data_IF_743728236851
#
_entry.id   IF_743728236851
#
_cell.length_a   1.000
_cell.length_b   1.000
_cell.length_c   1.000
_cell.angle_alpha   90.00
_cell.angle_beta   90.00
_cell.angle_gamma   90.00
#
_symmetry.space_group_name_H-M   'P 1'
#
loop_
_entity.id
_entity.type
_entity.pdbx_description
1 polymer ?
#
# COMPACT_ATOMS: atom_id res chain seq x y z
N UNK A 1 -46.54 -31.36 -5.34
CA UNK A 1 -44.90 -30.75 -5.56
C UNK A 1 -43.62 -31.47 -5.27
N UNK A 2 -43.00 -32.03 -6.01
CA UNK A 2 -42.33 -33.40 -5.63
C UNK A 2 -41.09 -33.22 -4.93
N UNK A 3 -41.05 -33.50 -3.48
CA UNK A 3 -40.52 -33.24 -2.36
C UNK A 3 -38.87 -33.74 -2.80
N UNK A 4 -39.16 -35.04 -4.01
CA UNK A 4 -37.67 -35.25 -3.84
C UNK A 4 -37.06 -34.45 -4.65
N UNK A 5 -37.11 -33.52 -5.51
CA UNK A 5 -36.73 -32.82 -6.45
C UNK A 5 -36.30 -31.29 -5.52
N UNK A 6 -36.77 -31.02 -5.22
CA UNK A 6 -36.73 -30.13 -3.55
C UNK A 6 -35.53 -30.59 -2.78
N UNK A 7 -35.98 -31.68 -2.13
CA UNK A 7 -34.44 -31.75 -1.54
C UNK A 7 -33.52 -32.43 -2.16
N UNK A 8 -33.05 -32.68 -3.48
CA UNK A 8 -32.08 -32.77 -4.32
C UNK A 8 -31.31 -31.29 -4.40
N UNK A 9 -32.53 -30.09 -4.50
CA UNK A 9 -32.10 -28.65 -4.65
C UNK A 9 -31.17 -28.04 -3.59
N UNK A 10 -31.86 -28.28 -2.44
CA UNK A 10 -31.71 -28.54 -0.98
C UNK A 10 -29.55 -28.64 -0.56
N UNK A 11 -29.79 -30.04 -1.03
CA UNK A 11 -28.51 -30.62 -0.87
C UNK A 11 -27.62 -29.96 -1.73
N UNK A 12 -27.45 -29.79 -2.92
CA UNK A 12 -27.07 -29.20 -4.12
C UNK A 12 -26.52 -27.40 -3.54
N UNK A 13 -27.35 -27.13 -3.21
CA UNK A 13 -27.41 -25.17 -2.61
C UNK A 13 -26.35 -25.56 -1.36
N UNK A 14 -26.08 -26.45 -0.38
CA UNK A 14 -25.33 -26.53 0.76
C UNK A 14 -24.06 -26.58 0.48
N UNK A 15 -23.68 -27.11 -0.80
CA UNK A 15 -22.15 -27.66 -1.53
C UNK A 15 -21.84 -26.58 -1.93
N UNK A 16 -22.14 -25.47 -1.66
CA UNK A 16 -21.79 -24.21 -2.21
C UNK A 16 -20.06 -23.90 -1.43
N UNK A 17 -19.23 -24.43 -1.72
CA UNK A 17 -18.32 -24.59 -1.57
C UNK A 17 -17.52 -23.45 -0.82
N UNK A 18 -17.47 -23.00 0.61
CA UNK A 18 -16.04 -22.30 1.05
C UNK A 18 -15.15 -22.68 0.56
N UNK A 19 -13.90 -22.15 -0.78
CA UNK A 19 -13.60 -22.94 -0.92
C UNK A 19 -11.87 -22.41 -0.12
N UNK A 20 -11.84 -23.19 0.76
CA UNK A 20 -10.46 -22.81 1.93
C UNK A 20 -9.37 -23.31 1.03
N UNK A 21 -8.55 -22.92 1.27
CA UNK A 21 -6.84 -23.00 0.56
C UNK A 21 -6.18 -23.62 1.71
N UNK A 22 -6.18 -24.98 1.23
CA UNK A 22 -5.28 -26.24 2.22
C UNK A 22 -3.93 -26.39 1.85
N UNK A 23 -2.95 -25.57 1.97
CA UNK A 23 -1.74 -26.46 1.78
C UNK A 23 -1.61 -27.56 1.99
N UNK A 24 -0.37 -28.31 1.08
CA UNK A 24 -0.03 -29.53 1.13
C UNK A 24 -1.17 -30.77 0.57
N UNK A 25 -2.32 -30.15 0.27
CA UNK A 25 -2.85 -31.27 0.40
C UNK A 25 -2.65 -32.40 -0.92
N UNK A 26 -1.92 -32.24 -1.96
CA UNK A 26 -1.61 -33.41 -2.92
C UNK A 26 -0.79 -34.39 -2.14
N UNK A 27 0.43 -33.86 -1.12
CA UNK A 27 1.58 -34.56 -0.93
C UNK A 27 1.68 -35.35 0.46
N UNK A 28 0.32 -34.39 1.35
CA UNK A 28 -0.33 -34.93 2.69
C UNK A 28 0.18 -36.42 2.52
N UNK A 29 0.70 -37.34 3.90
CA UNK A 29 0.39 -39.11 3.59
C UNK A 29 -0.41 -38.90 4.84
N UNK A 30 -0.73 -38.11 5.59
CA UNK A 30 -2.04 -38.18 6.92
C UNK A 30 -2.58 -36.50 6.67
N UNK A 31 -3.90 -36.86 7.63
CA UNK A 31 -4.92 -35.54 7.80
C UNK A 31 -4.28 -34.60 8.46
N UNK A 32 -3.23 -34.78 9.67
CA UNK A 32 -2.32 -34.30 10.41
C UNK A 32 -1.55 -32.79 9.68
N UNK A 33 -1.08 -33.85 8.43
CA UNK A 33 -0.23 -32.82 7.56
C UNK A 33 -0.84 -32.09 6.44
N UNK A 34 -2.11 -31.99 6.58
CA UNK A 34 -2.66 -31.26 5.48
C UNK A 34 -2.39 -30.07 5.94
N UNK A 35 -2.43 -28.70 5.28
CA UNK A 35 -2.13 -27.43 6.30
C UNK A 35 -0.67 -27.33 6.75
N UNK A 36 0.38 -28.23 6.32
CA UNK A 36 1.35 -28.14 6.98
C UNK A 36 2.13 -27.14 6.11
N UNK A 37 2.85 -26.36 5.68
CA UNK A 37 4.26 -25.60 5.04
C UNK A 37 5.04 -26.80 4.37
N UNK A 38 5.55 -26.88 3.23
CA UNK A 38 6.39 -28.08 2.94
C UNK A 38 7.69 -27.67 3.58
N UNK A 39 8.47 -28.27 3.65
CA UNK A 39 10.57 -28.19 4.45
C UNK A 39 10.77 -26.62 3.38
N UNK A 40 10.83 -27.13 2.26
CA UNK A 40 11.03 -26.12 1.37
C UNK A 40 10.58 -24.47 1.20
N UNK A 41 9.36 -24.63 1.46
CA UNK A 41 8.43 -23.32 1.38
C UNK A 41 9.13 -22.72 2.75
N UNK A 42 9.02 -23.15 3.81
CA UNK A 42 10.08 -22.68 4.99
C UNK A 42 11.28 -22.37 4.99
N UNK A 43 12.02 -23.14 4.17
CA UNK A 43 13.33 -22.59 3.91
C UNK A 43 13.36 -21.47 2.70
N UNK A 44 12.17 -21.33 1.88
CA UNK A 44 12.25 -20.30 0.60
C UNK A 44 11.91 -18.61 1.53
N UNK A 45 10.54 -19.05 2.65
CA UNK A 45 10.40 -18.10 3.05
C UNK A 45 11.41 -17.27 4.49
N UNK A 46 12.38 -18.18 4.61
CA UNK A 46 13.35 -17.90 5.73
C UNK A 46 14.39 -17.04 4.95
N UNK A 47 14.85 -17.22 3.89
CA UNK A 47 15.85 -16.72 3.38
C UNK A 47 15.81 -15.07 3.03
N UNK A 48 14.29 -14.72 3.23
CA UNK A 48 14.25 -13.11 2.93
C UNK A 48 13.35 -12.59 1.84
N UNK A 49 13.21 -10.88 1.41
CA UNK A 49 13.30 -10.63 0.30
C UNK A 49 14.50 -10.90 -0.56
N UNK A 50 14.09 -10.78 -2.06
CA UNK A 50 15.11 -10.76 -2.87
C UNK A 50 16.09 -9.52 -2.73
N UNK A 51 17.86 -9.53 -2.18
CA UNK A 51 18.51 -8.33 -1.90
C UNK A 51 18.43 -7.84 -3.37
N UNK A 52 18.53 -6.60 -3.13
CA UNK A 52 18.77 -5.60 -4.47
C UNK A 52 20.22 -5.95 -5.13
N UNK A 53 20.52 -5.82 -6.40
CA UNK A 53 21.84 -5.56 -6.75
C UNK A 53 22.46 -4.45 -6.46
N UNK A 54 23.68 -4.67 -5.81
CA UNK A 54 24.56 -3.07 -5.79
C UNK A 54 24.35 -2.47 -7.14
N UNK A 55 24.49 -1.53 -7.11
CA UNK A 55 24.94 -0.43 -8.58
C UNK A 55 25.81 0.93 -7.79
N UNK A 56 26.59 0.90 -8.16
CA UNK A 56 27.15 2.01 -8.35
C UNK A 56 27.21 3.12 -8.62
N UNK A 57 26.84 4.85 -8.32
CA UNK A 57 26.47 6.13 -8.47
C UNK A 57 27.07 6.10 -10.32
N UNK A 58 28.58 5.58 -10.11
CA UNK A 58 29.10 6.14 -11.32
C UNK A 58 28.55 5.02 -12.75
N UNK A 59 28.02 3.90 -12.19
CA UNK A 59 27.15 3.14 -13.67
C UNK A 59 26.09 3.79 -13.82
N UNK A 60 25.24 4.47 -12.96
CA UNK A 60 23.87 5.15 -13.55
C UNK A 60 24.07 6.32 -14.64
N UNK A 61 24.20 5.82 -15.75
CA UNK A 61 24.46 6.82 -16.96
C UNK A 61 22.93 7.81 -16.64
N UNK A 62 22.25 7.71 -16.61
CA UNK A 62 20.36 8.34 -16.28
C UNK A 62 19.61 8.20 -14.93
N UNK A 63 19.26 8.90 -14.70
CA UNK A 63 18.15 8.49 -13.62
C UNK A 63 17.16 10.03 -13.27
N UNK A 64 16.35 9.37 -13.04
CA UNK A 64 15.30 10.76 -12.67
C UNK A 64 14.22 9.88 -11.73
N UNK A 65 13.78 10.81 -10.52
CA UNK A 65 13.06 10.07 -9.46
C UNK A 65 11.71 10.83 -10.35
N UNK A 66 10.68 9.97 -9.67
CA UNK A 66 9.65 10.27 -9.92
C UNK A 66 8.32 9.99 -8.72
N UNK A 67 7.88 10.26 -8.20
CA UNK A 67 6.38 10.55 -7.11
C UNK A 67 4.95 9.86 -8.14
N UNK A 68 4.64 9.06 -7.75
CA UNK A 68 3.51 8.32 -8.34
C UNK A 68 2.25 7.84 -7.32
N UNK A 69 0.64 8.38 -7.92
CA UNK A 69 -0.25 8.11 -7.38
C UNK A 69 -0.88 6.66 -7.34
N UNK A 70 -0.69 6.05 -6.80
CA UNK A 70 -1.66 4.47 -6.67
C UNK A 70 -2.75 4.79 -6.12
N UNK A 71 -3.62 5.08 -6.94
CA UNK A 71 -5.20 4.93 -6.35
C UNK A 71 -5.66 3.56 -6.47
N UNK A 72 -6.77 3.34 -5.23
CA UNK A 72 -7.01 2.26 -4.42
C UNK A 72 -8.86 2.02 -4.93
N UNK A 73 -8.72 2.95 -5.53
CA UNK A 73 -10.51 2.63 -6.53
C UNK A 73 -10.48 2.24 -7.85
N UNK A 74 -8.80 2.36 -8.53
CA UNK A 74 -8.52 1.35 -9.69
C UNK A 74 -8.41 -0.25 -9.25
N UNK A 75 -9.20 -1.04 -10.03
CA UNK A 75 -9.48 -2.35 -10.21
C UNK A 75 -7.77 -2.98 -10.28
N UNK A 76 -6.95 -2.27 -10.69
CA UNK A 76 -5.58 -2.72 -10.32
C UNK A 76 -4.82 -3.08 -9.16
N UNK A 77 -5.41 -1.88 -8.97
CA UNK A 77 -4.91 -1.83 -7.31
C UNK A 77 -5.29 -2.05 -6.22
N UNK A 78 -6.83 -3.05 -6.40
CA UNK A 78 -7.35 -3.48 -5.40
C UNK A 78 -6.87 -4.53 -4.38
N UNK A 79 -5.48 -5.44 -4.90
CA UNK A 79 -4.72 -6.25 -4.51
C UNK A 79 -4.25 -5.45 -2.82
N UNK A 80 -3.75 -3.72 -2.98
CA UNK A 80 -3.38 -3.32 -1.84
C UNK A 80 -4.78 -2.80 -0.95
N UNK A 81 -5.36 -2.92 -1.05
CA UNK A 81 -6.31 -2.73 -0.53
C UNK A 81 -7.58 -3.91 0.91
N UNK A 82 -7.37 -4.92 -0.13
CA UNK A 82 -8.23 -5.93 0.47
C UNK A 82 -7.14 -6.59 1.75
N UNK A 83 -7.37 -7.12 2.84
CA UNK A 83 -9.27 -6.97 3.33
C UNK A 83 -9.18 -5.59 3.68
N UNK A 84 -10.62 -5.03 4.08
CA UNK A 84 -11.15 -4.01 4.36
C UNK A 84 -11.49 -4.30 6.14
N UNK A 85 -11.62 -5.12 6.69
CA UNK A 85 -11.73 -5.57 8.27
C UNK A 85 -10.73 -6.90 8.05
N UNK A 86 -10.09 -6.41 9.94
CA UNK A 86 -9.34 -7.06 10.25
C UNK A 86 -10.04 -8.60 10.44
N UNK A 87 -9.55 -9.62 9.24
CA UNK A 87 -10.28 -11.12 9.82
C UNK A 87 -9.07 -11.56 10.28
N UNK A 88 -9.65 -11.93 11.94
CA UNK A 88 -8.21 -12.26 12.68
C UNK A 88 -7.87 -13.88 12.11
N UNK A 89 -9.25 -14.62 11.48
CA UNK A 89 -8.72 -15.98 11.40
C UNK A 89 -8.15 -16.42 10.14
N UNK A 90 -7.59 -15.44 9.33
CA UNK A 90 -7.41 -16.10 7.77
C UNK A 90 -5.50 -15.56 7.92
N UNK A 91 -5.08 -14.77 8.73
CA UNK A 91 -3.50 -13.93 9.61
C UNK A 91 -3.23 -13.29 7.98
N UNK A 92 -4.24 -12.52 6.87
CA UNK A 92 -4.31 -11.60 6.17
C UNK A 92 -4.56 -10.68 6.24
N UNK A 93 -3.58 -9.79 5.96
CA UNK A 93 -3.51 -8.27 6.20
C UNK A 93 -3.60 -7.07 5.31
N UNK A 94 -4.35 -6.05 4.91
CA UNK A 94 -4.11 -4.64 4.36
C UNK A 94 -2.62 -4.46 4.32
N UNK A 95 -2.28 -3.44 2.69
CA UNK A 95 -0.99 -3.09 3.34
C UNK A 95 -0.97 -2.11 4.26
N UNK A 96 -1.68 -1.64 4.09
CA UNK A 96 -1.25 -0.60 5.20
C UNK A 96 -2.05 -0.74 6.81
N UNK A 97 -2.16 -1.93 7.33
CA UNK A 97 -2.10 -2.72 8.50
C UNK A 97 -0.82 -3.37 8.58
N UNK A 98 -0.29 -3.79 7.43
CA UNK A 98 1.29 -4.21 7.88
C UNK A 98 2.16 -3.60 7.79
N UNK A 99 2.32 -2.17 7.42
CA UNK A 99 3.17 -0.94 7.73
C UNK A 99 2.12 -0.57 8.72
N UNK A 100 1.87 -0.39 9.36
CA UNK A 100 1.12 -0.13 10.72
C UNK A 100 1.89 -1.34 11.93
N UNK A 101 1.63 -2.34 11.64
CA UNK A 101 1.72 -3.45 12.70
C UNK A 101 3.79 -3.84 12.46
N UNK A 102 4.01 -3.57 11.39
CA UNK A 102 5.73 -3.08 11.18
C UNK A 102 6.41 -2.02 12.21
N UNK A 103 5.23 -0.85 11.87
CA UNK A 103 5.98 0.11 12.68
C UNK A 103 5.76 -0.01 14.07
N UNK A 104 4.38 -0.55 14.50
CA UNK A 104 4.39 -0.62 16.32
C UNK A 104 4.97 -2.01 16.48
N UNK A 105 5.68 -2.80 15.78
CA UNK A 105 6.18 -3.96 16.41
C UNK A 105 7.64 -3.55 16.07
N UNK A 106 8.36 -2.58 15.79
CA UNK A 106 9.82 -1.80 15.62
C UNK A 106 10.55 -2.50 14.38
N UNK A 107 9.98 -3.26 13.75
CA UNK A 107 10.22 -3.70 12.60
C UNK A 107 10.63 -2.92 11.32
N UNK A 108 10.02 -1.68 10.96
CA UNK A 108 10.16 -0.75 10.68
C UNK A 108 10.23 0.24 11.51
N UNK A 109 11.09 0.95 11.33
CA UNK A 109 12.34 2.18 11.82
C UNK A 109 12.40 3.30 11.26
N UNK A 110 12.46 3.28 10.06
CA UNK A 110 12.70 4.52 9.14
C UNK A 110 11.52 5.20 8.52
N UNK A 111 10.52 5.89 9.18
CA UNK A 111 9.51 6.22 9.48
C UNK A 111 10.07 7.87 9.26
N UNK A 112 9.27 8.74 8.11
CA UNK A 112 9.37 10.61 8.48
C UNK A 112 7.86 10.76 7.74
N UNK A 113 8.56 12.21 7.88
CA UNK A 113 7.08 13.33 7.85
C UNK A 113 6.88 13.86 5.98
N UNK A 114 7.64 13.47 5.85
CA UNK A 114 7.77 14.13 3.95
C UNK A 114 8.48 12.77 3.60
N UNK A 115 8.61 12.60 1.84
CA UNK A 115 9.32 12.36 0.79
C UNK A 115 10.93 13.06 0.73
N UNK A 116 10.81 13.62 1.50
CA UNK A 116 12.36 13.88 1.20
C UNK A 116 13.30 13.40 2.14
N UNK A 117 12.80 12.32 3.42
CA UNK A 117 13.66 11.79 4.36
C UNK A 117 14.16 12.52 5.17
N UNK A 118 14.07 13.85 5.23
CA UNK A 118 14.78 14.91 6.45
C UNK A 118 13.99 14.28 7.94
N UNK A 119 12.83 14.61 8.02
CA UNK A 119 12.45 14.47 9.61
C UNK A 119 11.73 13.35 10.25
N UNK A 120 12.18 12.20 11.09
CA UNK A 120 12.03 11.10 11.49
C UNK A 120 10.71 11.15 12.64
N UNK A 121 9.65 10.34 12.07
CA UNK A 121 8.52 10.31 13.05
C UNK A 121 9.24 9.58 14.05
N UNK A 122 8.35 9.83 15.46
CA UNK A 122 7.91 9.15 16.31
C UNK A 122 6.60 7.99 16.38
N UNK A 123 6.77 6.42 16.90
CA UNK A 123 5.65 6.17 16.89
C UNK A 123 4.55 6.91 17.67
N UNK A 124 5.10 7.50 18.92
CA UNK A 124 3.87 8.60 19.52
C UNK A 124 3.65 9.76 19.08
N UNK A 125 4.24 10.38 17.47
CA UNK A 125 3.42 10.98 17.05
C UNK A 125 2.70 11.03 16.00
N UNK A 126 2.85 9.14 15.83
CA UNK A 126 1.91 8.81 14.88
C UNK A 126 0.55 8.54 15.13
N UNK A 127 0.61 7.75 16.48
CA UNK A 127 -0.89 7.84 17.52
C UNK A 127 -1.47 8.99 17.20
N UNK A 128 -0.90 10.14 17.44
CA UNK A 128 -1.57 11.82 17.23
C UNK A 128 -2.56 11.62 16.13
N UNK A 129 -1.66 11.44 15.00
CA UNK A 129 -2.45 11.38 13.78
C UNK A 129 -3.39 10.03 13.15
N UNK A 130 -3.67 9.77 14.06
CA UNK A 130 -4.39 8.14 13.90
C UNK A 130 -6.15 8.85 14.52
N UNK A 131 -5.66 9.54 15.84
CA UNK A 131 -7.11 9.69 16.50
C UNK A 131 -7.55 11.35 16.42
N UNK A 132 -8.59 11.97 15.99
CA UNK A 132 -8.99 12.90 16.13
C UNK A 132 -10.32 12.71 17.30
N UNK A 133 -9.74 13.52 18.50
CA UNK A 133 -10.72 13.75 19.19
C UNK A 133 -11.52 15.37 19.61
N UNK A 134 -13.04 15.00 19.04
CA UNK A 134 -13.96 15.99 19.12
C UNK A 134 -14.95 16.56 19.74
N UNK A 135 -15.38 17.71 20.13
CA UNK A 135 -16.78 18.14 21.24
C UNK A 135 -17.95 18.19 20.58
N UNK A 136 -18.57 17.45 21.02
CA UNK A 136 -19.72 17.80 20.00
C UNK A 136 -20.57 18.69 20.95
N UNK A 137 -21.95 19.93 19.94
CA UNK A 137 -22.63 21.26 20.15
C UNK A 137 -22.89 20.97 21.80
N UNK A 138 -23.24 20.24 22.33
CA UNK A 138 -23.25 20.14 23.39
C UNK A 138 -22.39 19.54 24.69
N UNK A 139 -21.43 19.53 24.17
CA UNK A 139 -19.93 19.13 25.00
C UNK A 139 -19.51 20.25 24.87
N UNK A 140 -19.90 21.60 24.09
CA UNK A 140 -19.34 22.64 24.19
C UNK A 140 -20.19 23.66 24.98
N UNK A 141 -21.49 23.39 25.18
CA UNK A 141 -22.37 24.09 26.56
C UNK A 141 -21.87 23.64 27.66
N UNK A 142 -21.37 22.46 28.11
CA UNK A 142 -20.95 22.05 29.06
C UNK A 142 -19.42 22.61 29.47
N UNK A 143 -18.71 22.41 28.71
CA UNK A 143 -17.21 23.60 28.98
C UNK A 143 -17.30 25.01 29.08
N UNK A 144 -18.30 25.70 28.26
CA UNK A 144 -19.02 26.74 28.65
C UNK A 144 -19.07 27.08 29.86
N UNK A 145 -19.87 26.39 30.78
CA UNK A 145 -20.42 25.70 32.00
C UNK A 145 -19.51 26.01 33.24
N UNK A 146 -18.36 25.53 32.72
CA UNK A 146 -17.32 25.50 33.80
C UNK A 146 -17.57 23.90 33.83
N UNK A 147 -18.22 22.93 33.35
CA UNK A 147 -18.25 21.40 34.16
C UNK A 147 -17.70 20.45 33.35
N UNK A 148 -17.13 19.19 33.58
CA UNK A 148 -16.53 18.25 33.40
C UNK A 148 -17.80 17.51 32.06
N UNK A 149 -17.07 17.74 30.90
CA UNK A 149 -17.57 17.58 29.57
C UNK A 149 -17.45 15.74 29.84
N UNK A 150 -18.93 15.41 29.97
CA UNK A 150 -19.48 13.51 29.91
C UNK A 150 -18.85 13.31 28.82
N UNK A 151 -18.29 11.82 29.23
CA UNK A 151 -17.55 11.02 27.71
C UNK A 151 -18.55 10.77 26.70
N UNK A 152 -19.63 11.15 26.86
CA UNK A 152 -20.90 10.99 25.59
C UNK A 152 -20.95 11.83 24.80
N UNK A 153 -20.57 12.55 24.97
CA UNK A 153 -19.78 13.92 24.37
C UNK A 153 -18.70 14.51 23.47
N UNK A 154 -17.62 13.48 23.73
CA UNK A 154 -16.68 13.33 23.40
C UNK A 154 -16.35 12.29 22.25
N UNK A 155 -16.73 12.79 21.00
CA UNK A 155 -16.56 12.41 19.49
C UNK A 155 -14.71 11.90 19.13
N UNK A 156 -14.73 10.23 19.48
CA UNK A 156 -13.74 10.36 19.08
C UNK A 156 -13.61 9.10 17.46
N UNK A 157 -13.02 9.99 16.51
CA UNK A 157 -12.63 9.54 15.28
C UNK A 157 -11.22 9.16 14.43
N UNK A 158 -11.55 7.50 14.65
CA UNK A 158 -9.90 6.91 14.45
C UNK A 158 -9.83 6.68 13.15
N UNK A 159 -8.52 6.84 12.70
CA UNK A 159 -8.46 6.33 11.28
C UNK A 159 -8.46 4.70 11.37
N UNK A 160 -9.53 4.08 10.44
CA UNK A 160 -9.04 2.78 9.77
C UNK A 160 -8.37 2.53 8.85
N UNK A 161 -8.11 1.23 8.30
CA UNK A 161 -7.42 0.81 6.96
C UNK A 161 -8.69 1.12 5.98
N UNK A 162 -10.01 1.22 6.40
CA UNK A 162 -11.00 1.13 5.08
C UNK A 162 -10.72 3.36 4.74
N UNK A 163 -10.13 3.58 5.47
CA UNK A 163 -10.19 5.22 5.43
C UNK A 163 -8.99 5.31 4.32
N UNK A 164 -8.46 4.27 3.86
CA UNK A 164 -7.09 4.41 3.10
C UNK A 164 -7.26 4.56 1.45
N UNK A 165 -7.64 6.08 0.68
CA UNK A 165 -7.64 6.14 -0.70
C UNK A 165 -6.85 5.91 -1.54
N UNK A 166 -5.76 6.43 -1.12
CA UNK A 166 -4.16 6.21 -2.42
C UNK A 166 -2.85 5.92 -1.25
N UNK A 167 -1.79 5.37 -2.56
CA UNK A 167 -0.86 5.76 -2.08
C UNK A 167 0.50 6.10 -2.84
N UNK A 168 0.59 7.07 -1.97
CA UNK A 168 1.93 7.78 -2.88
C UNK A 168 3.00 6.83 -2.66
N UNK A 169 3.95 6.34 -3.83
CA UNK A 169 5.10 6.11 -3.66
C UNK A 169 6.18 6.94 -4.35
N UNK A 170 7.70 7.29 -4.01
CA UNK A 170 8.70 7.37 -4.99
C UNK A 170 9.59 6.58 -5.40
N UNK A 171 10.08 6.35 -6.48
CA UNK A 171 11.13 5.94 -6.89
C UNK A 171 12.06 6.48 -8.16
N UNK A 172 12.97 5.77 -8.45
CA UNK A 172 14.08 6.29 -9.16
C UNK A 172 13.51 5.19 -10.37
N UNK A 173 13.49 6.13 -11.20
CA UNK A 173 14.08 5.19 -12.90
C UNK A 173 15.58 5.43 -13.23
N UNK A 174 16.42 4.51 -13.38
CA UNK A 174 17.55 4.91 -13.43
C UNK A 174 18.11 3.73 -14.83
N UNK A 175 19.13 3.82 -15.59
CA UNK A 175 19.98 3.40 -16.52
C UNK A 175 21.16 2.64 -16.26
N UNK A 176 21.35 1.39 -15.90
CA UNK A 176 22.37 0.80 -15.54
C UNK A 176 23.29 0.36 -16.59
N UNK A 177 24.74 0.67 -16.69
CA UNK A 177 25.60 0.77 -17.33
C UNK A 177 26.40 -0.71 -17.45
N UNK A 178 26.20 -1.02 -16.48
CA UNK A 178 26.71 -2.84 -16.51
C UNK A 178 25.49 -4.02 -17.11
N UNK A 179 24.57 -3.94 -16.28
CA UNK A 179 23.06 -4.25 -17.34
C UNK A 179 22.95 -4.24 -18.33
N UNK A 180 22.95 -2.69 -19.38
CA UNK A 180 22.23 -2.66 -20.34
C UNK A 180 21.05 -2.44 -19.94
N UNK A 181 20.32 -2.02 -19.35
CA UNK A 181 18.44 -2.08 -19.17
C UNK A 181 17.86 -0.79 -17.98
N UNK A 182 17.11 -0.08 -18.45
CA UNK A 182 16.42 0.42 -17.27
C UNK A 182 15.89 -0.06 -16.33
N UNK A 183 16.07 0.71 -15.22
CA UNK A 183 15.50 -0.24 -13.92
C UNK A 183 14.72 0.83 -13.39
N UNK A 184 13.58 0.20 -12.18
CA UNK A 184 12.83 0.94 -11.22
C UNK A 184 13.47 0.40 -10.12
N UNK A 185 13.38 1.38 -8.84
CA UNK A 185 13.85 1.19 -7.43
C UNK A 185 12.90 1.92 -6.86
N UNK A 186 11.98 1.49 -5.91
CA UNK A 186 11.04 1.88 -5.36
C UNK A 186 12.13 2.32 -4.02
N UNK A 187 12.14 3.72 -3.56
CA UNK A 187 12.82 4.02 -2.20
C UNK A 187 11.73 4.53 -1.23
N UNK A 188 10.39 4.94 -1.48
CA UNK A 188 9.43 5.42 -0.58
C UNK A 188 8.07 5.26 -0.95
N UNK A 189 6.79 4.63 0.25
CA UNK A 189 5.52 4.95 0.36
C UNK A 189 4.78 5.50 1.73
N UNK A 190 4.26 6.30 1.35
CA UNK A 190 2.97 6.59 1.82
C UNK A 190 1.56 6.73 1.93
N UNK A 191 0.90 6.15 2.71
CA UNK A 191 -0.58 6.16 2.78
C UNK A 191 -0.91 7.00 2.75
N UNK A 192 -2.19 7.56 2.06
CA UNK A 192 -3.16 8.80 1.94
C UNK A 192 -4.46 8.67 2.68
N UNK A 193 -4.76 9.49 3.28
CA UNK A 193 -6.23 9.08 3.90
C UNK A 193 -7.19 10.59 3.71
N UNK A 194 -8.30 10.33 3.66
CA UNK A 194 -9.25 11.79 4.04
C UNK A 194 -8.40 12.27 5.42
N UNK A 195 -8.66 13.86 5.31
CA UNK A 195 -8.17 14.27 6.40
C UNK A 195 -9.55 14.13 7.72
N UNK A 196 -9.32 13.65 8.69
CA UNK A 196 -9.99 14.10 9.71
C UNK A 196 -11.09 14.95 10.14
N UNK A 197 -10.68 16.38 9.73
CA UNK A 197 -11.25 17.22 10.06
C UNK A 197 -12.32 17.62 9.22
N UNK A 198 -11.99 17.04 7.58
CA UNK A 198 -12.83 16.98 6.36
C UNK A 198 -13.29 15.93 5.76
N UNK A 199 -13.64 14.81 6.60
CA UNK A 199 -13.91 13.46 6.52
C UNK A 199 -15.60 13.52 6.75
N UNK A 200 -16.20 13.38 5.74
CA UNK A 200 -17.88 13.58 5.56
C UNK A 200 -18.39 14.73 5.32
N UNK A 201 -17.62 16.17 4.97
CA UNK A 201 -18.00 17.25 4.45
C UNK A 201 -17.94 17.18 2.80
N UNK A 202 -18.31 18.48 2.58
CA UNK A 202 -18.77 18.14 0.79
C UNK A 202 -17.39 18.01 -0.42
N UNK A 203 -16.23 18.64 0.69
CA UNK A 203 -14.78 18.62 -0.10
C UNK A 203 -13.94 17.28 0.68
N UNK A 204 -14.17 16.37 0.47
CA UNK A 204 -12.64 15.54 1.64
C UNK A 204 -11.34 16.06 0.83
N UNK A 205 -10.42 16.36 1.97
CA UNK A 205 -8.96 16.89 1.67
C UNK A 205 -8.32 15.13 1.98
N UNK A 206 -7.22 15.57 1.06
CA UNK A 206 -6.54 14.14 1.26
C UNK A 206 -4.93 14.45 1.68
N UNK A 207 -5.01 14.24 2.95
CA UNK A 207 -2.94 13.92 3.45
C UNK A 207 -2.31 12.72 3.49
N UNK A 208 -1.07 12.82 3.24
CA UNK A 208 0.18 11.98 3.58
C UNK A 208 0.40 11.88 5.19
N UNK A 209 -0.15 10.42 5.60
CA UNK A 209 0.44 10.00 6.72
C UNK A 209 1.83 10.35 7.61
N UNK A 210 2.69 9.39 6.45
CA UNK A 210 3.47 9.53 6.78
C UNK A 210 4.12 8.57 5.64
N UNK A 211 5.85 8.64 5.42
CA UNK A 211 6.40 8.25 4.79
C UNK A 211 7.65 6.90 5.33
N UNK A 212 7.58 6.03 4.58
CA UNK A 212 8.23 4.74 5.04
C UNK A 212 9.19 5.14 3.58
N UNK A 213 10.87 4.64 4.39
CA UNK A 213 12.08 4.42 3.52
C UNK A 213 12.16 3.04 3.14
N UNK A 214 11.57 2.58 1.56
CA UNK A 214 10.99 1.38 1.45
C UNK A 214 11.89 0.26 1.44
N UNK A 215 13.40 -0.10 1.34
CA UNK A 215 14.53 -1.03 1.63
C UNK A 215 13.94 -1.59 3.27
N UNK A 216 14.16 -0.65 4.51
CA UNK A 216 13.33 -1.11 5.81
C UNK A 216 11.89 -2.01 5.96
N UNK A 217 11.05 -1.23 5.17
CA UNK A 217 9.61 -2.18 5.26
C UNK A 217 9.77 -3.50 4.16
N UNK A 218 10.73 -4.03 3.36
CA UNK A 218 11.23 -4.91 2.42
C UNK A 218 10.18 -6.08 3.58
N UNK A 219 10.48 -6.24 4.56
CA UNK A 219 11.54 -7.68 5.20
C UNK A 219 9.71 -7.65 6.35
N UNK A 220 8.85 -6.80 6.41
CA UNK A 220 7.77 -7.20 6.68
C UNK A 220 6.75 -6.86 5.49
N UNK A 221 7.24 -6.59 4.76
CA UNK A 221 6.07 -6.71 3.26
C UNK A 221 6.17 -8.03 2.51
N UNK A 222 7.50 -8.46 2.47
CA UNK A 222 7.65 -10.15 2.15
C UNK A 222 7.04 -11.14 3.09
N UNK A 223 7.04 -10.60 4.38
CA UNK A 223 5.87 -11.72 5.16
C UNK A 223 4.77 -11.66 5.21
N UNK A 224 4.29 -10.64 4.74
CA UNK A 224 3.09 -10.23 4.39
C UNK A 224 1.92 -10.45 2.96
N UNK A 225 1.37 -11.49 3.02
CA UNK A 225 0.38 -12.13 1.85
C UNK A 225 -0.70 -11.32 1.42
N UNK A 226 -0.79 -11.03 0.19
CA UNK A 226 -1.37 -10.30 -0.34
C UNK A 226 -2.76 -11.38 -0.60
N UNK A 227 -4.24 -10.84 -0.35
CA UNK A 227 -4.81 -11.68 -0.94
C UNK A 227 -5.04 -11.70 -2.52
N UNK A 228 -5.22 -12.84 -2.99
CA UNK A 228 -5.70 -13.13 -4.76
C UNK A 228 -6.66 -13.74 -4.93
N UNK A 229 -7.42 -13.27 -5.20
CA UNK A 229 -9.04 -13.48 -5.46
C UNK A 229 -8.82 -14.61 -6.78
N UNK A 230 -8.18 -14.21 -7.57
CA UNK A 230 -8.22 -15.42 -8.70
C UNK A 230 -7.75 -17.03 -8.14
N UNK A 231 -6.64 -16.98 -7.45
CA UNK A 231 -5.73 -18.40 -6.75
C UNK A 231 -5.62 -18.00 -5.59
N UNK A 232 -6.24 -18.33 -4.47
CA UNK A 232 -5.87 -18.00 -3.03
C UNK A 232 -4.72 -19.24 -2.48
N UNK A 233 -4.67 -20.01 -3.90
CA UNK A 233 -3.27 -21.33 -2.64
C UNK A 233 -1.52 -20.77 -3.58
N UNK A 234 -1.94 -19.60 -4.09
CA UNK A 234 -0.64 -19.46 -4.02
C UNK A 234 -0.52 -17.53 -4.21
N UNK A 235 -0.45 -17.67 -2.71
CA UNK A 235 -0.57 -16.00 -2.14
C UNK A 235 0.87 -15.55 -2.85
N UNK A 236 0.74 -14.19 -3.46
CA UNK A 236 1.89 -12.96 -3.48
C UNK A 236 2.11 -12.09 -2.30
N UNK A 237 3.13 -11.57 -2.17
CA UNK A 237 3.59 -11.02 -0.96
C UNK A 237 3.30 -9.49 -1.49
N UNK A 238 3.53 -8.29 -0.50
CA UNK A 238 3.76 -7.16 -1.02
C UNK A 238 4.76 -6.59 -1.59
N UNK A 239 5.75 -7.09 -0.98
CA UNK A 239 7.52 -6.94 -1.78
C UNK A 239 7.77 -6.81 -3.29
N UNK A 240 6.75 -8.45 -3.41
CA UNK A 240 6.65 -8.86 -4.71
C UNK A 240 6.52 -7.93 -5.94
N UNK A 241 4.73 -7.46 -5.45
CA UNK A 241 4.36 -6.87 -6.40
C UNK A 241 4.77 -5.38 -6.25
N UNK A 242 5.11 -4.87 -5.23
CA UNK A 242 6.06 -3.06 -5.29
C UNK A 242 6.93 -3.44 -6.07
N UNK A 243 7.64 -3.87 -6.25
CA UNK A 243 8.91 -4.36 -6.59
C UNK A 243 8.50 -4.82 -8.29
N UNK A 244 7.76 -5.50 -8.54
CA UNK A 244 7.04 -5.59 -9.63
C UNK A 244 6.78 -5.17 -10.49
N UNK A 245 6.59 -3.34 -9.87
CA UNK A 245 4.98 -2.61 -10.07
C UNK A 245 3.88 -3.08 -10.76
N UNK A 246 3.29 -3.98 -9.97
CA UNK A 246 1.80 -4.96 -10.22
C UNK A 246 0.86 -3.94 -9.58
N UNK A 247 1.00 -2.37 -10.23
CA UNK A 247 0.25 -1.44 -9.98
C UNK A 247 -0.24 -0.29 -11.02
N UNK A 248 -1.08 0.15 -10.81
CA UNK A 248 -1.77 1.16 -11.94
C UNK A 248 -1.12 2.48 -11.32
N UNK A 249 -0.64 3.51 -11.63
CA UNK A 249 -0.40 4.87 -10.91
C UNK A 249 -0.21 5.91 -11.92
N UNK A 250 -0.24 6.78 -11.55
CA UNK A 250 -0.15 8.22 -12.13
C UNK A 250 0.85 8.92 -11.43
N UNK A 251 1.63 9.70 -12.30
CA UNK A 251 2.90 10.57 -11.91
C UNK A 251 1.75 12.03 -11.62
N UNK A 252 2.60 12.23 -10.57
CA UNK A 252 2.08 13.66 -10.02
C UNK A 252 3.49 14.52 -9.72
N UNK A 253 4.33 13.91 -9.81
CA UNK A 253 6.06 15.10 -8.92
C UNK A 253 6.89 13.92 -9.39
N UNK A 254 7.89 14.76 -10.44
CA UNK A 254 9.22 14.26 -10.82
C UNK A 254 10.56 15.00 -11.13
N UNK A 255 11.19 14.56 -10.84
CA UNK A 255 12.65 15.20 -10.61
C UNK A 255 13.02 16.22 -11.80
N UNK A 256 13.13 17.61 -11.46
CA UNK A 256 13.44 18.53 -12.78
C UNK A 256 14.91 19.47 -12.36
N UNK A 257 15.42 20.25 -12.97
CA UNK A 257 16.49 21.04 -12.77
C UNK A 257 15.73 21.80 -12.10
N UNK A 258 14.89 22.34 -11.89
CA UNK A 258 13.87 23.37 -11.08
C UNK A 258 13.47 23.04 -9.38
N UNK A 259 14.12 21.89 -9.01
CA UNK A 259 14.31 21.44 -7.30
C UNK A 259 12.95 20.35 -7.10
N UNK A 260 13.07 19.48 -8.24
CA UNK A 260 11.79 18.34 -7.85
C UNK A 260 10.33 19.00 -7.19
N UNK A 261 9.75 20.64 -8.27
CA UNK A 261 8.75 20.86 -8.14
C UNK A 261 7.47 20.04 -8.25
N UNK A 262 6.35 20.09 -8.04
CA UNK A 262 5.27 18.72 -8.07
C UNK A 262 4.49 19.40 -9.81
N UNK A 263 3.59 18.71 -10.50
CA UNK A 263 2.97 19.16 -11.49
C UNK A 263 2.05 20.08 -11.53
N UNK A 264 1.12 20.40 -10.48
CA UNK A 264 0.60 21.16 -10.27
C UNK A 264 0.96 22.24 -10.22
N UNK A 265 2.43 22.67 -9.32
CA UNK A 265 2.49 23.88 -9.04
C UNK A 265 3.16 24.67 -10.01
N UNK A 266 3.40 24.39 -11.41
CA UNK A 266 3.68 24.71 -12.45
C UNK A 266 2.93 24.45 -13.48
N UNK A 267 1.81 24.09 -13.23
CA UNK A 267 0.46 23.73 -14.45
C UNK A 267 -0.53 23.89 -14.05
N UNK A 268 -1.13 25.38 -14.08
CA UNK A 268 -2.45 25.94 -13.65
C UNK A 268 -3.18 25.53 -14.37
N UNK A 269 -3.73 24.44 -14.28
CA UNK A 269 -4.68 23.44 -15.03
C UNK A 269 -5.70 22.67 -14.47
N UNK A 270 -6.97 22.81 -15.20
CA UNK A 270 -7.73 21.15 -15.49
C UNK A 270 -6.93 19.79 -15.24
N UNK A 271 -7.45 19.26 -14.06
CA UNK A 271 -6.62 17.87 -14.21
C UNK A 271 -6.88 16.98 -15.19
N UNK A 272 -7.38 17.27 -16.48
CA UNK A 272 -6.61 16.35 -17.21
C UNK A 272 -5.31 16.57 -17.96
N UNK A 273 -4.80 18.02 -17.57
CA UNK A 273 -3.82 18.62 -18.38
C UNK A 273 -2.95 18.71 -17.50
N UNK A 274 -2.86 18.06 -15.89
CA UNK A 274 -1.86 17.47 -15.17
C UNK A 274 -1.72 15.71 -15.36
N UNK A 275 -2.86 15.17 -16.02
CA UNK A 275 -2.56 13.95 -16.40
C UNK A 275 -1.92 13.32 -17.49
N UNK A 276 -1.76 14.58 -18.53
CA UNK A 276 -1.31 14.28 -19.80
C UNK A 276 0.05 15.03 -19.28
N UNK A 277 0.66 16.16 -18.72
CA UNK A 277 1.93 16.29 -17.97
C UNK A 277 2.54 14.68 -17.82
N UNK A 278 1.89 13.93 -16.78
CA UNK A 278 2.30 12.96 -16.00
C UNK A 278 2.62 11.61 -16.95
N UNK A 279 1.69 11.69 -18.21
CA UNK A 279 2.01 10.85 -19.46
C UNK A 279 3.38 11.31 -20.05
N UNK A 280 3.56 12.39 -20.52
CA UNK A 280 4.90 13.09 -21.35
C UNK A 280 5.83 12.60 -20.37
N UNK A 281 5.90 12.92 -19.18
CA UNK A 281 6.78 12.12 -18.17
C UNK A 281 7.61 10.81 -18.36
N UNK A 282 5.98 10.10 -18.45
CA UNK A 282 6.02 8.42 -18.35
C UNK A 282 6.75 8.08 -19.98
N UNK A 283 6.18 8.75 -21.29
CA UNK A 283 6.81 8.71 -22.32
C UNK A 283 8.07 9.65 -22.28
N UNK A 284 8.92 10.13 -22.19
CA UNK A 284 10.15 10.51 -21.78
C UNK A 284 10.73 9.57 -21.22
N UNK A 285 10.37 9.05 -20.59
CA UNK A 285 11.22 7.79 -19.48
C UNK A 285 11.30 6.11 -19.97
N UNK A 286 10.36 6.22 -21.39
CA UNK A 286 10.33 5.50 -22.34
C UNK A 286 11.44 5.37 -23.27
N UNK A 287 11.11 6.63 -23.87
CA UNK A 287 12.07 7.00 -25.06
C UNK A 287 13.89 7.41 -24.78
N UNK A 288 14.03 7.65 -23.30
CA UNK A 288 15.31 7.08 -22.92
C UNK A 288 16.07 5.92 -22.91
N UNK A 289 15.01 4.49 -22.65
CA UNK A 289 15.21 3.16 -22.88
C UNK A 289 15.61 3.19 -24.76
N UNK A 290 15.02 3.52 -25.18
CA UNK A 290 14.94 3.32 -27.31
C UNK A 290 16.26 4.41 -27.36
N UNK A 291 16.67 5.34 -26.81
CA UNK A 291 17.34 6.35 -27.31
C UNK A 291 19.13 5.68 -26.74
N UNK A 292 19.42 5.02 -25.91
CA UNK A 292 20.27 4.25 -25.54
C UNK A 292 20.58 2.89 -26.19
N UNK A 293 19.73 2.51 -27.05
CA UNK A 293 20.02 1.83 -27.85
C UNK A 293 20.15 1.89 -29.20
N UNK A 294 19.37 3.14 -29.47
CA UNK A 294 19.65 3.47 -31.17
C UNK A 294 21.00 4.34 -31.28
N UNK A 295 22.11 3.81 -31.01
CA UNK A 295 23.45 4.04 -31.31
C UNK A 295 24.57 3.77 -32.20
#
# INVERSE_FOLDING_TARGET
>A
MNWKKISLFVVFSIFSINAFAQANLLNAKSASEIGMKSIAEIYAKSEGPIPYGYVADKDILFGIKVWENISLEEKANEAYYYPIEEVITDGRKSLFQSLIDGIKSGAITEVYDGSDFKTKRTLKDLDASFVKIDTTDAGIEYYNAGEEIPEEYIQRIELRPSDVKEYHIMGLWYFDRNEGQLKYRLLGIAPVVVDLYTKGSEVENFVELFWIFFPDARNVLFESEVFNSKNPMNPINFDHLLNSRRFAATIYKADNQYGDRRIDEYIEGNDLQLLFEGEKIKELIRNLEDDMWNY
#
